data_IF_432841240885
#
_entry.id   IF_432841240885
#
_cell.length_a   1.000
_cell.length_b   1.000
_cell.length_c   1.000
_cell.angle_alpha   90.00
_cell.angle_beta   90.00
_cell.angle_gamma   90.00
#
_symmetry.space_group_name_H-M   'P 1'
#
loop_
_entity.id
_entity.type
_entity.pdbx_description
1 polymer ?
#
# COMPACT_ATOMS: atom_id res chain seq x y z
N UNK A 1 12.61 8.47 -35.18
CA UNK A 1 11.45 7.79 -35.48
C UNK A 1 11.08 6.72 -34.55
N UNK A 2 12.00 5.52 -35.07
CA UNK A 2 11.74 4.16 -34.10
C UNK A 2 11.80 3.95 -32.75
N UNK A 3 13.01 4.66 -31.96
CA UNK A 3 14.02 4.22 -30.93
C UNK A 3 12.69 5.39 -29.88
N UNK A 4 12.53 6.33 -30.56
CA UNK A 4 10.97 6.64 -29.55
C UNK A 4 9.83 6.38 -29.44
N UNK A 5 8.90 5.62 -30.18
CA UNK A 5 7.88 5.47 -30.39
C UNK A 5 8.36 3.67 -29.25
N UNK A 6 9.40 3.12 -28.80
CA UNK A 6 9.89 2.27 -28.66
C UNK A 6 9.87 2.35 -27.09
N UNK A 7 10.48 3.53 -27.09
CA UNK A 7 11.00 4.03 -25.95
C UNK A 7 9.63 4.58 -25.11
N UNK A 8 8.85 5.08 -25.66
CA UNK A 8 7.72 5.02 -24.91
C UNK A 8 6.61 4.50 -24.53
N UNK A 9 6.43 2.90 -25.68
CA UNK A 9 5.78 1.96 -25.86
C UNK A 9 6.19 1.02 -24.24
N UNK A 10 7.87 1.34 -24.46
CA UNK A 10 8.42 0.39 -22.93
C UNK A 10 8.44 1.56 -21.77
N UNK A 11 8.17 2.59 -21.58
CA UNK A 11 8.23 3.37 -20.66
C UNK A 11 6.55 3.41 -20.13
N UNK A 12 5.15 3.07 -20.88
CA UNK A 12 4.41 2.92 -20.76
C UNK A 12 3.86 1.21 -20.27
N UNK A 13 4.70 0.13 -20.85
CA UNK A 13 4.60 -0.98 -20.40
C UNK A 13 4.99 -1.15 -18.93
N UNK A 14 6.34 -0.40 -18.99
CA UNK A 14 7.05 -0.38 -17.09
C UNK A 14 6.35 0.21 -16.59
N UNK A 15 5.77 1.30 -16.51
CA UNK A 15 4.23 2.05 -16.02
C UNK A 15 3.33 1.39 -15.63
N UNK A 16 2.87 0.31 -16.61
CA UNK A 16 1.49 -1.03 -15.95
C UNK A 16 2.00 -1.80 -15.53
N UNK A 17 3.04 -2.23 -15.43
CA UNK A 17 3.74 -3.20 -14.99
C UNK A 17 4.27 -2.92 -13.40
N UNK A 18 4.68 -1.67 -12.96
CA UNK A 18 5.12 -1.15 -12.23
C UNK A 18 4.09 -1.33 -10.90
N UNK A 19 3.08 -1.33 -11.03
CA UNK A 19 2.08 -1.79 -9.49
C UNK A 19 2.39 -3.30 -9.92
N UNK A 20 2.44 -4.31 -10.33
CA UNK A 20 2.87 -5.78 -9.65
C UNK A 20 4.03 -6.05 -9.84
N UNK A 21 5.46 -5.11 -10.49
CA UNK A 21 6.65 -5.30 -10.16
C UNK A 21 6.66 -5.32 -8.68
N UNK A 22 6.18 -3.89 -8.08
CA UNK A 22 6.51 -3.46 -6.47
C UNK A 22 5.69 -4.67 -5.86
N UNK A 23 4.47 -5.12 -6.19
CA UNK A 23 3.96 -6.67 -5.41
C UNK A 23 4.75 -7.53 -5.60
N UNK A 24 5.62 -8.06 -6.29
CA UNK A 24 6.61 -9.19 -6.57
C UNK A 24 7.54 -8.95 -5.89
N UNK A 25 8.41 -7.59 -5.65
CA UNK A 25 9.57 -7.39 -4.85
C UNK A 25 8.90 -6.88 -3.27
N UNK A 26 8.23 -6.97 -3.01
CA UNK A 26 8.01 -6.98 -1.65
C UNK A 26 7.37 -8.05 -1.35
N UNK A 27 6.51 -9.12 -1.60
CA UNK A 27 6.08 -10.15 -1.96
C UNK A 27 7.35 -11.12 -1.79
N UNK A 28 8.68 -10.72 -2.27
CA UNK A 28 9.69 -11.55 -2.36
C UNK A 28 10.59 -11.55 -1.24
N UNK A 29 10.60 -10.05 -0.68
CA UNK A 29 11.40 -9.85 0.70
C UNK A 29 11.06 -10.52 1.91
N UNK A 30 9.62 -10.89 1.43
CA UNK A 30 8.02 -11.70 3.00
C UNK A 30 8.74 -13.03 2.80
N UNK A 31 8.75 -13.46 1.62
CA UNK A 31 9.82 -15.30 1.76
C UNK A 31 10.99 -15.58 1.75
N UNK A 32 11.90 -13.95 1.69
CA UNK A 32 12.95 -14.73 2.39
C UNK A 32 12.92 -14.64 3.88
N UNK A 33 12.46 -12.96 4.43
CA UNK A 33 12.08 -12.76 5.79
C UNK A 33 11.54 -14.35 6.57
N UNK A 34 10.26 -15.02 6.12
CA UNK A 34 9.93 -16.34 6.07
C UNK A 34 10.76 -17.31 6.68
N UNK A 35 11.60 -17.19 5.41
CA UNK A 35 12.98 -18.66 5.09
C UNK A 35 14.04 -18.64 6.31
N UNK A 36 14.52 -17.21 6.08
CA UNK A 36 15.43 -16.63 7.61
C UNK A 36 15.10 -16.58 8.55
N UNK A 37 14.11 -16.38 9.20
CA UNK A 37 13.45 -16.38 10.44
C UNK A 37 13.05 -18.08 10.64
N UNK A 38 13.09 -19.20 9.66
CA UNK A 38 12.31 -20.22 9.78
C UNK A 38 10.62 -20.42 10.17
N UNK A 39 10.17 -19.25 9.99
CA UNK A 39 8.77 -19.22 10.14
C UNK A 39 7.53 -20.56 10.40
N UNK A 40 7.27 -21.18 11.09
CA UNK A 40 6.02 -22.19 10.52
C UNK A 40 4.95 -22.37 9.79
N UNK A 41 5.24 -23.08 8.85
CA UNK A 41 3.72 -23.02 7.98
C UNK A 41 2.30 -22.33 8.51
N UNK A 42 1.88 -22.64 9.15
CA UNK A 42 0.64 -21.99 9.39
C UNK A 42 0.78 -20.13 9.88
N UNK A 43 1.99 -19.99 10.70
CA UNK A 43 2.55 -18.77 10.74
C UNK A 43 2.31 -17.60 9.27
N UNK A 44 3.23 -18.66 8.11
CA UNK A 44 3.88 -18.46 6.81
C UNK A 44 2.12 -18.03 6.15
N UNK A 45 1.85 -19.09 6.29
CA UNK A 45 0.05 -18.46 5.28
C UNK A 45 -0.66 -17.31 5.68
N UNK A 46 -1.22 -17.19 7.33
CA UNK A 46 -1.40 -15.61 7.63
C UNK A 46 -0.63 -14.38 7.51
N UNK A 47 0.55 -14.74 6.97
CA UNK A 47 1.57 -13.61 6.74
C UNK A 47 1.45 -13.15 5.42
N UNK A 48 1.59 -14.52 4.60
CA UNK A 48 1.44 -14.26 3.06
C UNK A 48 -0.50 -13.71 2.73
N UNK A 49 -1.18 -14.14 3.54
CA UNK A 49 -2.83 -13.81 3.32
C UNK A 49 -3.19 -12.56 4.11
N UNK A 50 -2.19 -11.76 5.02
CA UNK A 50 -2.77 -10.78 5.80
C UNK A 50 -1.73 -9.48 4.34
N UNK A 51 -0.78 -9.89 3.78
CA UNK A 51 0.11 -9.06 2.49
C UNK A 51 -0.80 -8.87 1.63
N UNK A 52 -1.34 -9.67 0.63
CA UNK A 52 -2.09 -10.20 0.22
C UNK A 52 -3.38 -8.62 0.23
N UNK A 53 -3.89 -9.23 1.56
CA UNK A 53 -5.33 -8.26 1.74
C UNK A 53 -4.92 -6.92 2.22
N UNK A 54 -3.48 -6.75 2.47
CA UNK A 54 -3.50 -5.37 2.90
C UNK A 54 -2.58 -4.29 1.24
N UNK A 55 -2.03 -5.72 0.50
CA UNK A 55 -1.83 -4.92 -1.07
C UNK A 55 -3.53 -4.69 -1.60
N UNK A 56 -4.20 -5.10 -1.67
CA UNK A 56 -6.01 -4.92 -2.21
C UNK A 56 -6.39 -3.70 -1.29
N UNK A 57 -6.20 -3.04 -0.23
CA UNK A 57 -6.39 -2.07 0.73
C UNK A 57 -5.82 -1.01 0.21
N UNK A 58 -4.43 -0.97 0.14
CA UNK A 58 -3.23 -0.08 0.18
C UNK A 58 -2.68 0.04 -1.30
N UNK A 59 -3.22 -0.70 -2.22
CA UNK A 59 -2.59 -0.62 -3.68
C UNK A 59 -0.95 -0.61 -3.57
N UNK A 60 -0.62 -0.36 -2.26
CA UNK A 60 1.05 -0.48 -2.36
C UNK A 60 1.11 1.04 -1.99
N UNK A 61 -0.04 2.06 -1.04
CA UNK A 61 0.76 3.30 -1.36
C UNK A 61 0.58 3.10 0.10
N UNK A 62 1.87 3.23 1.00
CA UNK A 62 2.40 3.62 2.19
C UNK A 62 1.35 5.07 2.49
N UNK A 63 0.55 5.06 3.24
CA UNK A 63 -0.46 6.40 4.19
C UNK A 63 0.45 6.60 4.77
N UNK A 64 1.72 6.20 5.41
CA UNK A 64 2.59 7.25 6.60
C UNK A 64 3.62 8.05 5.52
N UNK A 65 4.02 7.72 4.38
CA UNK A 65 4.51 8.30 3.36
C UNK A 65 4.02 9.19 2.87
N UNK A 66 2.83 8.87 2.35
CA UNK A 66 2.09 10.39 2.00
C UNK A 66 1.53 11.40 3.34
N UNK A 67 1.06 10.39 4.43
CA UNK A 67 0.77 11.66 5.00
C UNK A 67 2.16 12.71 5.35
N UNK A 68 3.46 12.24 5.29
CA UNK A 68 4.41 12.48 5.85
C UNK A 68 5.19 13.59 4.67
N UNK A 69 4.72 13.83 3.45
CA UNK A 69 4.76 14.70 2.34
C UNK A 69 3.64 15.72 2.57
N UNK A 70 3.21 15.33 3.35
CA UNK A 70 1.89 17.23 3.44
C UNK A 70 2.72 17.86 4.22
N UNK A 71 2.05 18.95 4.44
CA UNK A 71 2.29 20.23 5.95
C UNK A 71 1.35 19.63 6.80
N UNK A 72 1.56 19.58 8.35
CA UNK A 72 0.45 19.01 9.12
C UNK A 72 -0.44 19.83 9.21
N UNK A 73 -1.07 20.71 8.32
CA UNK A 73 -2.41 21.55 8.27
C UNK A 73 -3.61 20.47 7.07
N UNK A 74 -2.57 20.27 6.05
CA UNK A 74 -3.29 19.16 5.29
C UNK A 74 -3.67 17.77 5.27
N UNK A 75 -2.25 17.51 6.69
CA UNK A 75 -2.63 16.00 6.88
C UNK A 75 -3.66 15.91 7.68
N UNK A 76 -4.01 16.97 8.91
CA UNK A 76 -5.28 16.94 9.50
C UNK A 76 -6.77 16.70 8.50
N UNK A 77 -6.65 18.07 7.52
CA UNK A 77 -7.60 17.78 7.02
C UNK A 77 -8.07 16.64 6.26
N UNK A 78 -7.00 16.07 5.51
CA UNK A 78 -6.83 14.47 5.22
C UNK A 78 -7.52 13.65 6.21
N UNK A 79 -7.03 13.52 7.40
CA UNK A 79 -7.39 12.56 8.61
C UNK A 79 -8.69 13.17 8.75
N UNK A 80 -9.08 14.00 8.85
CA UNK A 80 -10.50 14.44 9.41
C UNK A 80 -11.40 13.90 8.01
N UNK A 81 -11.08 13.79 7.13
CA UNK A 81 -12.00 13.18 5.89
C UNK A 81 -11.87 11.62 6.10
N UNK A 82 -11.09 11.13 6.05
CA UNK A 82 -11.21 9.43 5.96
C UNK A 82 -11.72 9.13 7.53
N UNK A 83 -11.53 9.48 8.45
CA UNK A 83 -12.21 9.21 9.53
C UNK A 83 -13.68 9.78 10.00
N UNK A 84 -13.97 10.98 8.99
CA UNK A 84 -15.59 11.59 8.98
C UNK A 84 -16.54 10.23 9.52
N UNK A 85 -16.84 9.25 8.44
CA UNK A 85 -17.95 8.28 8.59
C UNK A 85 -17.68 7.43 9.83
N UNK A 86 -16.67 7.14 10.64
CA UNK A 86 -16.42 6.81 12.07
C UNK A 86 -16.91 7.52 12.98
N UNK A 87 -16.41 9.00 13.11
CA UNK A 87 -16.37 10.05 13.56
C UNK A 87 -18.28 10.78 13.20
N UNK A 88 -18.86 10.42 12.60
CA UNK A 88 -19.95 10.72 12.49
C UNK A 88 -21.14 9.83 13.12
N UNK A 89 -20.32 8.60 12.95
CA UNK A 89 -21.29 7.16 13.40
C UNK A 89 -21.71 6.83 14.46
N UNK A 90 -20.59 7.43 15.49
CA UNK A 90 -20.39 6.79 16.75
C UNK A 90 -20.90 8.09 17.76
N UNK A 91 -21.47 7.47 18.92
CA UNK A 91 -22.56 8.25 19.42
C UNK A 91 -21.66 8.96 20.55
N UNK A 92 -20.16 8.05 20.91
CA UNK A 92 -19.52 8.77 21.83
C UNK A 92 -18.90 10.14 21.46
N UNK A 93 -18.51 9.97 20.07
CA UNK A 93 -17.92 11.18 19.80
C UNK A 93 -18.65 12.56 19.84
N UNK A 94 -20.44 12.40 19.39
CA UNK A 94 -21.23 13.33 20.04
C UNK A 94 -20.86 13.81 21.51
N UNK A 95 -20.82 14.86 21.71
CA UNK A 95 -20.78 14.91 23.49
C UNK A 95 -22.05 15.03 23.79
N UNK A 96 -22.72 14.09 24.16
CA UNK A 96 -23.87 13.91 24.73
C UNK A 96 -23.90 12.72 25.83
#
# INVERSE_FOLDING_TARGET
MYASIFGNVSAIIQRLYSGTARYHAQMLRIKEFIRFHQIPGPLRQRLEEYFIHAWAYTCGIDMTVVQRSFPECLQMDICMHIYRGLLTGTRVFHGE
#
